data_IF_916783152797
#
_entry.id   IF_916783152797
#
_cell.length_a   1.000
_cell.length_b   1.000
_cell.length_c   1.000
_cell.angle_alpha   90.00
_cell.angle_beta   90.00
_cell.angle_gamma   90.00
#
_symmetry.space_group_name_H-M   'P 1'
#
loop_
_entity.id
_entity.type
_entity.pdbx_description
1 polymer ?
#
# COMPACT_ATOMS: atom_id res chain seq x y z
N UNK A 1 24.80 11.20 12.94
CA UNK A 1 24.02 11.79 12.01
C UNK A 1 22.73 11.58 12.29
N UNK A 2 22.17 12.14 13.01
CA UNK A 2 20.61 12.34 13.47
C UNK A 2 19.43 12.48 12.09
N UNK A 3 19.02 11.55 11.60
CA UNK A 3 18.20 11.46 10.78
C UNK A 3 17.09 12.30 11.32
N UNK A 4 16.56 13.28 11.60
CA UNK A 4 15.15 13.88 12.01
C UNK A 4 14.14 13.53 10.65
N UNK A 5 13.47 12.74 11.54
CA UNK A 5 12.08 12.45 10.16
C UNK A 5 10.46 12.91 11.19
N UNK A 6 10.83 13.84 10.91
CA UNK A 6 9.34 14.45 10.46
C UNK A 6 8.73 15.41 9.35
N UNK A 7 7.61 14.47 8.69
CA UNK A 7 6.94 15.25 7.61
C UNK A 7 5.63 15.12 8.23
N UNK A 8 4.63 16.72 8.78
CA UNK A 8 3.54 16.58 9.17
C UNK A 8 2.50 16.07 7.72
N UNK A 9 1.77 15.22 8.30
CA UNK A 9 0.50 14.88 7.16
C UNK A 9 0.34 16.25 6.34
N UNK A 10 0.73 17.50 7.13
CA UNK A 10 0.15 18.33 5.62
C UNK A 10 1.30 18.75 5.08
N UNK A 11 2.97 18.61 5.28
CA UNK A 11 3.13 18.82 4.52
C UNK A 11 3.49 17.03 3.11
N UNK A 12 3.17 16.13 3.83
CA UNK A 12 3.16 15.06 2.93
C UNK A 12 2.23 15.04 2.13
N UNK A 13 0.73 15.66 2.42
CA UNK A 13 0.03 15.67 1.57
C UNK A 13 0.46 16.77 0.73
N UNK A 14 1.31 18.05 0.84
CA UNK A 14 1.98 19.13 0.16
C UNK A 14 2.07 18.74 -1.25
N UNK A 15 3.18 17.73 -0.86
CA UNK A 15 3.87 17.09 -1.78
C UNK A 15 3.19 16.11 -2.90
N UNK A 16 1.90 15.69 -2.64
CA UNK A 16 1.00 15.03 -3.88
C UNK A 16 0.16 15.98 -3.82
N UNK A 17 -0.28 17.38 -4.13
CA UNK A 17 -1.04 18.15 -4.50
C UNK A 17 -2.53 17.88 -4.00
N UNK A 18 -2.77 16.84 -3.55
CA UNK A 18 -4.19 16.25 -3.24
C UNK A 18 -5.12 17.60 -2.76
N UNK A 19 -5.98 17.92 -3.42
CA UNK A 19 -7.29 18.52 -2.69
C UNK A 19 -8.17 17.87 -2.14
N UNK A 20 -7.98 18.41 -0.72
CA UNK A 20 -8.39 17.45 0.34
C UNK A 20 -9.46 17.82 0.98
N UNK A 21 -10.20 19.15 0.46
CA UNK A 21 -11.46 19.63 -0.29
C UNK A 21 -12.18 18.98 -1.03
N UNK A 22 -11.53 18.82 -2.04
CA UNK A 22 -12.34 17.78 -3.32
C UNK A 22 -12.78 16.54 -2.90
N UNK A 23 -11.79 15.57 -1.92
CA UNK A 23 -11.94 14.71 -1.50
C UNK A 23 -12.49 14.10 -0.56
N UNK A 24 -12.75 15.21 0.30
CA UNK A 24 -13.92 15.37 1.38
C UNK A 24 -15.43 15.82 0.78
N UNK A 25 -15.66 15.66 -0.35
CA UNK A 25 -16.67 15.82 -0.97
C UNK A 25 -17.28 14.77 -1.37
N UNK A 26 -16.69 13.31 -1.19
CA UNK A 26 -16.74 12.17 -1.86
C UNK A 26 -16.92 11.39 -0.57
N UNK A 27 -16.62 11.38 0.77
CA UNK A 27 -16.92 11.26 1.81
C UNK A 27 -18.43 11.22 2.20
N UNK A 28 -18.77 10.09 2.99
CA UNK A 28 -19.98 9.78 3.82
C UNK A 28 -20.18 10.63 4.95
N UNK A 29 -18.96 11.07 5.31
CA UNK A 29 -18.73 11.50 7.17
C UNK A 29 -17.35 12.80 6.74
N UNK A 30 -17.50 13.72 6.13
CA UNK A 30 -16.62 14.53 5.85
C UNK A 30 -15.84 15.05 7.15
N UNK A 31 -16.27 15.19 8.08
CA UNK A 31 -16.19 16.29 9.38
C UNK A 31 -15.03 15.29 9.86
N UNK A 32 -14.74 13.38 9.84
CA UNK A 32 -13.79 12.80 10.72
C UNK A 32 -12.63 12.99 9.88
N UNK A 33 -12.32 13.68 8.58
CA UNK A 33 -10.88 13.88 7.84
C UNK A 33 -10.30 15.65 8.59
N UNK A 34 -10.89 16.08 9.59
CA UNK A 34 -10.85 17.08 10.14
C UNK A 34 -9.83 16.69 10.65
N UNK A 35 -9.96 15.54 11.46
CA UNK A 35 -8.92 14.89 12.56
C UNK A 35 -8.35 14.02 12.33
N UNK A 36 -8.46 12.99 11.31
CA UNK A 36 -7.81 11.89 10.70
C UNK A 36 -6.71 12.04 9.58
N UNK A 37 -5.86 11.80 9.46
CA UNK A 37 -4.95 12.64 8.53
C UNK A 37 -4.24 11.14 8.20
N UNK A 38 -4.93 9.83 7.95
CA UNK A 38 -4.16 8.80 7.22
C UNK A 38 -4.96 8.72 6.19
N UNK A 39 -4.31 8.01 5.01
CA UNK A 39 -4.50 7.49 3.66
C UNK A 39 -4.75 5.96 3.72
N UNK A 40 -4.08 5.14 4.94
CA UNK A 40 -4.35 4.01 5.19
C UNK A 40 -5.53 3.04 4.68
N UNK A 41 -7.29 3.17 5.33
CA UNK A 41 -8.08 3.36 4.92
C UNK A 41 -8.90 3.90 4.06
N UNK A 42 -8.22 4.70 3.03
CA UNK A 42 -9.24 6.10 2.04
C UNK A 42 -9.30 5.90 0.95
N UNK A 43 -8.89 4.75 0.44
CA UNK A 43 -8.06 4.27 -1.03
C UNK A 43 -9.80 4.58 -1.89
N UNK A 44 -10.82 3.89 -0.78
CA UNK A 44 -12.22 4.13 -1.42
C UNK A 44 -12.87 5.54 -2.21
N UNK A 45 -12.44 6.86 -0.86
CA UNK A 45 -12.39 7.89 -1.22
C UNK A 45 -11.53 8.16 -2.25
N UNK A 46 -10.88 8.22 -2.66
CA UNK A 46 -9.63 8.29 -3.71
C UNK A 46 -10.57 7.86 -4.94
N UNK A 47 -11.25 6.73 -5.15
CA UNK A 47 -11.88 5.95 -6.36
C UNK A 47 -12.97 6.46 -6.42
N UNK A 48 -13.90 7.35 -5.64
CA UNK A 48 -14.85 8.22 -5.91
C UNK A 48 -14.55 9.42 -6.21
N UNK A 49 -13.65 10.25 -5.94
CA UNK A 49 -13.44 11.83 -6.46
C UNK A 49 -11.94 11.50 -7.46
N UNK A 50 -11.79 10.68 -7.41
CA UNK A 50 -10.27 10.94 -8.59
C UNK A 50 -10.49 9.32 -9.28
N UNK A 51 -11.52 8.75 -9.51
CA UNK A 51 -11.80 7.53 -10.72
C UNK A 51 -10.81 7.28 -11.38
N UNK A 52 -10.39 8.64 -12.11
CA UNK A 52 -10.01 8.48 -13.65
C UNK A 52 -8.39 8.98 -13.61
N UNK A 53 -8.12 8.75 -12.39
CA UNK A 53 -6.62 8.53 -11.88
C UNK A 53 -6.42 7.31 -11.06
N UNK A 54 -7.53 6.59 -10.97
CA UNK A 54 -6.89 5.38 -10.03
C UNK A 54 -7.14 3.95 -10.52
N UNK A 55 -6.40 3.13 -10.38
CA UNK A 55 -5.63 1.52 -11.14
C UNK A 55 -5.40 0.74 -9.88
N UNK A 56 -6.08 -0.49 -10.73
CA UNK A 56 -5.47 -1.56 -9.82
C UNK A 56 -4.28 -2.19 -10.54
N UNK A 57 -3.47 -2.79 -9.25
CA UNK A 57 -2.28 -2.96 -9.61
C UNK A 57 -2.75 -4.82 -9.20
N UNK A 58 -2.23 -5.58 -10.07
CA UNK A 58 -2.89 -6.88 -10.21
C UNK A 58 -1.77 -8.03 -10.79
N UNK A 59 -2.56 -9.77 -10.06
CA UNK A 59 -1.98 -10.44 -11.35
C UNK A 59 -2.38 -10.85 -12.28
N UNK A 60 -4.10 -10.45 -12.23
CA UNK A 60 -4.85 -9.89 -13.50
C UNK A 60 -4.83 -8.98 -14.56
N UNK A 61 -4.66 -8.97 -15.81
CA UNK A 61 -4.03 -8.47 -17.00
C UNK A 61 -5.52 -7.16 -17.00
N UNK A 62 -6.97 -7.59 -16.78
CA UNK A 62 -8.03 -6.60 -16.56
C UNK A 62 -8.94 -7.27 -15.62
N UNK A 63 -9.93 -6.22 -15.72
CA UNK A 63 -10.91 -6.36 -14.80
C UNK A 63 -11.67 -7.93 -14.48
N UNK A 64 -12.10 -8.36 -13.47
CA UNK A 64 -12.44 -9.96 -13.51
C UNK A 64 -13.92 -9.55 -13.91
N UNK A 65 -14.29 -10.43 -15.09
CA UNK A 65 -16.30 -10.09 -15.67
C UNK A 65 -16.99 -11.54 -14.70
N UNK A 66 -16.50 -12.27 -14.36
CA UNK A 66 -17.22 -13.40 -13.70
C UNK A 66 -16.13 -13.82 -12.49
N UNK A 67 -17.11 -13.75 -11.42
CA UNK A 67 -16.60 -14.17 -9.96
C UNK A 67 -16.74 -15.28 -9.67
N UNK A 68 -17.77 -16.29 -10.26
CA UNK A 68 -17.33 -17.90 -9.93
C UNK A 68 -16.54 -18.55 -10.64
N UNK A 69 -15.95 -18.17 -11.66
CA UNK A 69 -14.40 -18.01 -12.46
C UNK A 69 -13.38 -17.65 -11.60
N UNK A 70 -13.69 -16.46 -10.91
CA UNK A 70 -12.44 -16.02 -10.56
C UNK A 70 -12.35 -16.61 -8.64
N UNK A 71 -13.14 -17.33 -8.16
CA UNK A 71 -13.40 -17.74 -6.89
C UNK A 71 -12.63 -18.61 -6.91
N UNK A 72 -12.56 -19.41 -7.75
CA UNK A 72 -11.55 -20.66 -7.86
C UNK A 72 -10.30 -20.39 -8.30
N UNK A 73 -9.93 -19.27 -8.86
CA UNK A 73 -8.80 -19.11 -8.97
C UNK A 73 -7.69 -17.96 -7.91
N UNK A 74 -8.44 -17.70 -6.88
CA UNK A 74 -7.85 -16.65 -5.82
C UNK A 74 -7.23 -17.66 -4.91
N UNK A 75 -6.15 -17.01 -4.49
CA UNK A 75 -5.35 -17.20 -3.98
C UNK A 75 -5.26 -16.53 -2.61
N UNK A 76 -5.24 -17.25 -1.21
CA UNK A 76 -5.21 -16.38 0.20
C UNK A 76 -4.41 -17.13 0.83
N UNK A 77 -3.77 -16.33 2.03
CA UNK A 77 -2.80 -16.31 3.38
C UNK A 77 -4.51 -17.76 4.15
N UNK A 78 -4.02 -18.80 4.05
CA UNK A 78 -4.35 -19.28 5.29
C UNK A 78 -3.58 -19.48 6.61
N UNK A 79 -4.01 -18.44 7.61
CA UNK A 79 -3.12 -18.38 8.90
C UNK A 79 -3.46 -19.71 9.52
N UNK A 80 -3.99 -20.92 9.17
CA UNK A 80 -4.17 -22.10 9.99
C UNK A 80 -2.74 -22.89 9.30
N UNK A 81 -2.31 -22.86 8.22
CA UNK A 81 -1.10 -23.24 7.69
C UNK A 81 0.29 -22.75 7.83
N UNK A 82 1.45 -23.39 7.92
CA UNK A 82 2.80 -22.70 8.10
C UNK A 82 2.67 -22.01 6.82
N UNK A 83 3.36 -21.06 6.51
CA UNK A 83 3.70 -20.26 5.04
C UNK A 83 4.55 -21.19 4.16
N UNK A 84 5.48 -22.04 4.83
CA UNK A 84 5.93 -22.79 3.67
C UNK A 84 5.48 -23.95 2.84
N UNK A 85 3.78 -24.07 3.35
CA UNK A 85 2.92 -25.02 2.79
C UNK A 85 2.15 -24.30 1.64
N UNK A 86 2.36 -23.00 1.43
CA UNK A 86 1.40 -21.90 0.89
C UNK A 86 2.31 -21.67 -0.70
N UNK A 87 2.83 -22.06 -0.95
CA UNK A 87 3.71 -21.92 -1.94
C UNK A 87 3.16 -20.67 -3.10
N UNK A 88 2.06 -21.39 -3.70
CA UNK A 88 1.19 -20.53 -4.88
C UNK A 88 0.94 -19.21 -4.04
N UNK A 89 0.71 -18.84 -2.67
CA UNK A 89 0.27 -17.57 -2.16
C UNK A 89 1.82 -16.52 -2.12
N UNK A 90 2.91 -17.35 -1.95
CA UNK A 90 4.17 -16.94 -1.94
C UNK A 90 5.01 -16.54 -3.41
N UNK A 91 4.37 -17.28 -4.21
CA UNK A 91 4.79 -16.70 -5.55
C UNK A 91 4.05 -15.57 -6.37
N UNK A 92 3.14 -15.15 -5.72
CA UNK A 92 2.61 -13.92 -5.76
C UNK A 92 3.11 -13.01 -4.83
N UNK A 93 3.11 -13.33 -4.19
CA UNK A 93 3.64 -12.35 -3.10
C UNK A 93 5.17 -12.08 -3.08
N UNK A 94 6.07 -12.67 -3.67
CA UNK A 94 7.38 -12.42 -4.31
C UNK A 94 7.30 -11.02 -5.80
N UNK A 95 6.07 -11.31 -6.41
CA UNK A 95 5.47 -10.45 -7.69
C UNK A 95 5.65 -9.22 -7.50
N UNK A 96 4.36 -9.15 -6.36
CA UNK A 96 4.22 -7.71 -5.73
C UNK A 96 4.90 -7.45 -4.66
N UNK A 97 5.99 -7.79 -3.78
CA UNK A 97 7.38 -7.38 -3.48
C UNK A 97 8.30 -6.44 -4.38
N UNK A 98 8.48 -7.69 -5.28
CA UNK A 98 9.52 -7.06 -6.59
C UNK A 98 9.10 -5.59 -7.35
N UNK A 99 7.76 -6.07 -7.46
CA UNK A 99 7.48 -4.46 -8.06
C UNK A 99 7.83 -3.24 -6.50
N UNK A 100 7.18 -3.23 -5.89
CA UNK A 100 7.39 -2.32 -4.41
C UNK A 100 8.75 -2.11 -4.80
N UNK A 101 9.65 -3.00 -4.71
CA UNK A 101 11.01 -3.08 -4.66
C UNK A 101 11.66 -2.06 -5.77
N UNK A 102 11.55 -2.31 -6.54
CA UNK A 102 11.77 -1.56 -7.86
C UNK A 102 11.44 0.05 -7.93
N UNK A 103 9.55 0.32 -7.43
CA UNK A 103 9.38 1.14 -6.89
C UNK A 103 10.37 2.34 -5.89
N UNK A 104 10.44 1.56 -5.06
CA UNK A 104 11.29 1.94 -3.61
C UNK A 104 12.77 2.47 -4.33
N UNK A 105 13.04 1.46 -5.48
CA UNK A 105 14.75 2.79 -5.57
C UNK A 105 14.53 3.45 -6.55
N UNK A 106 13.55 3.50 -7.01
CA UNK A 106 12.94 5.24 -8.29
C UNK A 106 12.45 6.24 -7.45
N UNK A 107 11.90 6.38 -6.54
CA UNK A 107 11.52 7.29 -5.78
C UNK A 107 11.46 7.24 -3.95
N UNK A 108 11.79 8.40 -3.31
CA UNK A 108 11.40 8.18 -1.86
C UNK A 108 10.12 8.11 -1.86
N UNK A 109 10.04 7.14 -0.32
CA UNK A 109 8.87 6.56 -0.11
C UNK A 109 8.41 7.60 2.00
N UNK A 110 7.16 7.50 1.84
CA UNK A 110 6.23 7.64 2.75
C UNK A 110 5.29 6.40 3.25
N UNK A 111 5.53 5.40 4.12
CA UNK A 111 5.11 4.37 4.71
C UNK A 111 4.17 4.97 5.60
N UNK A 112 3.17 4.67 5.22
CA UNK A 112 2.10 4.80 7.16
C UNK A 112 1.64 2.99 7.08
N UNK A 113 1.49 2.82 8.27
CA UNK A 113 0.99 1.22 8.68
C UNK A 113 0.15 1.15 10.60
N UNK A 114 -0.67 0.40 10.22
CA UNK A 114 -1.30 0.41 11.16
C UNK A 114 -0.57 -0.50 12.55
N UNK A 115 0.33 -1.14 12.47
CA UNK A 115 1.43 -1.72 12.98
C UNK A 115 1.83 -2.00 14.74
N UNK A 116 1.13 -0.19 14.53
CA UNK A 116 1.40 0.23 16.44
C UNK A 116 0.10 0.19 17.14
N UNK A 117 -1.20 -0.10 16.14
CA UNK A 117 -2.37 -0.47 16.86
C UNK A 117 -2.53 -1.75 16.84
N UNK A 118 -2.52 -2.59 16.08
CA UNK A 118 -2.03 -3.98 15.77
C UNK A 118 -1.61 -4.56 17.09
N UNK A 119 -2.22 -5.75 17.73
CA UNK A 119 -1.24 -6.52 19.11
C UNK A 119 -1.30 -7.57 18.68
N UNK A 120 -1.88 -8.55 17.76
CA UNK A 120 -1.90 -10.06 17.24
C UNK A 120 -0.95 -9.85 16.15
N UNK A 121 -0.11 -10.75 15.93
CA UNK A 121 0.93 -10.89 15.19
C UNK A 121 1.42 -12.64 15.53
N UNK A 122 1.61 -12.94 13.88
CA UNK A 122 1.95 -14.65 13.89
C UNK A 122 3.04 -15.07 14.66
N UNK A 123 3.04 -15.96 15.00
CA UNK A 123 3.93 -16.80 15.86
C UNK A 123 5.48 -16.56 14.71
N UNK A 124 5.79 -17.10 13.23
CA UNK A 124 6.44 -16.76 12.65
C UNK A 124 7.40 -15.20 12.42
N UNK A 125 6.35 -14.28 12.90
CA UNK A 125 6.97 -12.77 12.51
C UNK A 125 8.40 -12.83 13.42
N UNK A 126 8.85 -12.06 13.30
CA UNK A 126 10.12 -11.58 14.32
C UNK A 126 9.63 -10.34 15.25
N UNK A 127 9.05 -10.89 16.47
CA UNK A 127 8.59 -10.23 17.50
C UNK A 127 9.90 -9.29 18.02
N UNK A 128 10.79 -8.91 17.81
CA UNK A 128 11.80 -7.87 17.59
C UNK A 128 11.41 -6.83 16.81
N UNK A 129 11.51 -7.68 15.60
CA UNK A 129 11.34 -6.37 15.11
C UNK A 129 9.72 -5.56 14.51
N UNK A 130 8.86 -6.40 14.96
CA UNK A 130 7.60 -5.96 15.36
C UNK A 130 7.71 -5.32 16.24
N UNK A 131 8.61 -5.05 17.28
CA UNK A 131 8.50 -3.99 19.05
C UNK A 131 9.35 -3.43 18.75
N UNK A 132 10.27 -3.13 17.33
CA UNK A 132 10.76 -1.65 17.42
C UNK A 132 10.33 -1.28 16.41
N UNK A 133 9.62 -2.03 15.34
CA UNK A 133 8.79 -1.28 14.15
C UNK A 133 7.45 -0.64 14.69
N UNK A 134 6.59 -0.68 15.68
CA UNK A 134 5.75 -0.23 17.21
C UNK A 134 6.47 0.95 17.61
N UNK A 135 7.79 0.70 18.29
CA UNK A 135 8.10 1.72 18.73
C UNK A 135 8.66 3.02 17.74
N UNK A 136 9.08 2.59 16.28
CA UNK A 136 9.36 3.52 15.33
C UNK A 136 8.01 4.20 14.89
N UNK A 137 7.09 3.96 14.83
CA UNK A 137 5.47 4.41 14.35
C UNK A 137 4.78 5.08 15.64
N UNK A 138 5.04 4.24 16.90
CA UNK A 138 4.65 5.02 18.09
C UNK A 138 5.73 6.14 18.49
N UNK A 139 6.84 6.32 18.24
CA UNK A 139 7.88 8.00 18.55
C UNK A 139 6.91 8.78 17.77
N UNK A 140 6.17 9.62 19.04
CA UNK A 140 5.47 11.44 18.89
C UNK A 140 4.12 11.07 17.71
N UNK A 141 3.75 9.86 17.65
CA UNK A 141 2.13 10.05 17.10
C UNK A 141 2.43 10.05 15.51
N UNK A 142 3.73 9.81 15.24
CA UNK A 142 3.68 9.73 13.53
C UNK A 142 3.40 8.43 12.78
N UNK A 143 2.48 8.60 12.33
CA UNK A 143 1.69 7.64 11.40
C UNK A 143 2.41 7.13 10.40
N UNK A 144 3.38 8.02 10.04
CA UNK A 144 4.06 8.31 8.67
C UNK A 144 5.56 8.53 8.51
N UNK A 145 6.41 7.40 8.11
CA UNK A 145 7.63 7.36 7.62
C UNK A 145 8.05 7.39 6.98
N UNK A 146 9.05 8.33 6.38
CA UNK A 146 10.03 8.77 5.28
C UNK A 146 11.51 7.78 5.45
N UNK A 147 11.82 7.37 4.72
CA UNK A 147 13.19 6.84 4.43
C UNK A 147 13.02 5.15 4.96
N UNK A 148 11.91 4.34 4.96
CA UNK A 148 12.17 3.34 5.45
C UNK A 148 13.04 2.31 4.92
N UNK A 149 13.98 1.52 5.49
CA UNK A 149 14.78 0.57 4.83
C UNK A 149 13.94 -0.89 4.46
N UNK A 150 14.68 -1.25 2.83
CA UNK A 150 14.01 -2.44 2.40
C UNK A 150 13.50 -3.75 3.49
N UNK A 151 14.52 -4.13 4.19
CA UNK A 151 13.77 -4.75 4.93
C UNK A 151 12.81 -4.60 6.06
N UNK A 152 12.97 -3.70 6.41
CA UNK A 152 11.37 -2.85 7.05
C UNK A 152 10.35 -2.74 6.19
N UNK A 153 10.29 -2.41 5.05
CA UNK A 153 9.28 -2.36 4.33
C UNK A 153 9.06 -3.42 4.03
N UNK A 154 9.79 -4.29 3.08
CA UNK A 154 9.33 -6.05 2.99
C UNK A 154 8.90 -6.29 4.23
N UNK A 155 9.24 -6.58 5.45
CA UNK A 155 8.55 -6.97 6.82
C UNK A 155 7.14 -6.49 6.95
N UNK A 156 6.83 -5.37 6.97
CA UNK A 156 5.52 -4.58 6.92
C UNK A 156 4.63 -5.18 5.46
N UNK A 157 5.44 -5.37 4.55
CA UNK A 157 4.46 -5.65 3.60
C UNK A 157 3.32 -6.95 3.47
N UNK A 158 4.72 -8.13 3.89
CA UNK A 158 4.49 -9.34 4.34
C UNK A 158 3.59 -9.13 5.42
N UNK A 159 3.62 -8.34 6.33
CA UNK A 159 2.40 -8.51 7.14
C UNK A 159 0.61 -8.29 7.04
N UNK A 160 1.24 -6.49 5.54
CA UNK A 160 -0.06 -6.38 5.46
C UNK A 160 -0.76 -7.80 4.39
N UNK A 161 -0.15 -8.45 3.35
CA UNK A 161 -0.67 -9.45 2.57
C UNK A 161 -1.47 -9.72 3.08
N UNK A 162 -1.02 -10.34 4.14
CA UNK A 162 -1.13 -11.90 5.26
C UNK A 162 -2.72 -11.28 5.84
N UNK A 163 -3.22 -9.93 5.73
CA UNK A 163 -3.97 -9.81 6.31
C UNK A 163 -3.74 -9.21 7.92
N UNK A 164 -2.75 -9.08 8.35
CA UNK A 164 -2.57 -8.88 9.97
C UNK A 164 -2.53 -7.34 10.24
N UNK A 165 -1.63 -6.59 9.37
CA UNK A 165 -1.52 -5.55 9.22
C UNK A 165 -2.13 -4.04 8.40
N UNK A 166 -2.59 -3.25 7.98
CA UNK A 166 -2.69 -2.33 6.61
C UNK A 166 -1.34 -1.30 6.79
N UNK A 167 -1.21 -0.96 5.53
CA UNK A 167 -0.23 0.04 4.88
C UNK A 167 -0.58 0.84 3.50
N UNK A 168 -0.31 2.21 4.18
CA UNK A 168 -0.11 2.98 2.70
C UNK A 168 1.49 3.66 2.43
N UNK A 169 1.30 3.01 1.04
CA UNK A 169 2.93 3.32 0.40
C UNK A 169 2.40 4.77 -0.73
N UNK A 170 3.70 5.85 -0.42
CA UNK A 170 3.52 6.96 -1.12
C UNK A 170 4.82 7.09 -1.88
N UNK A 171 5.21 7.00 -2.97
CA UNK A 171 6.41 7.45 -3.88
C UNK A 171 6.20 9.04 -3.99
N UNK A 172 7.24 9.43 -3.93
CA UNK A 172 6.48 11.22 -3.91
C UNK A 172 7.25 11.59 -5.61
N UNK A 173 8.44 10.88 -6.17
CA UNK A 173 8.69 11.14 -7.38
C UNK A 173 8.43 10.45 -8.30
N UNK A 174 7.58 9.75 -7.91
CA UNK A 174 6.50 9.21 -8.61
C UNK A 174 5.08 9.51 -8.49
N UNK A 175 4.97 10.37 -7.81
CA UNK A 175 3.82 10.78 -7.51
C UNK A 175 2.34 9.70 -7.80
N UNK A 176 2.82 9.13 -6.69
CA UNK A 176 2.09 7.75 -6.95
C UNK A 176 1.83 7.43 -5.48
N UNK A 177 0.64 6.56 -5.12
CA UNK A 177 0.29 6.32 -3.83
C UNK A 177 -0.27 4.81 -4.11
N UNK A 178 0.03 3.80 -3.81
CA UNK A 178 -0.97 2.39 -3.89
C UNK A 178 -0.95 1.74 -1.89
N UNK A 179 -2.46 1.20 -1.99
CA UNK A 179 -2.88 0.30 -0.83
C UNK A 179 -2.47 -1.03 -0.87
N UNK A 180 -1.14 -1.52 0.03
CA UNK A 180 -1.15 -2.96 -0.40
C UNK A 180 -2.49 -3.83 -0.27
N UNK A 181 -3.32 -4.59 -0.85
CA UNK A 181 -3.86 -5.55 0.29
C UNK A 181 -4.83 -6.36 -1.04
N UNK A 182 -4.91 -8.30 -0.84
CA UNK A 182 -5.57 -9.05 -1.43
C UNK A 182 -5.10 -9.16 -2.81
N UNK A 183 -3.44 -8.80 -3.19
CA UNK A 183 -2.81 -9.18 -4.31
C UNK A 183 -4.04 -8.76 -5.47
N UNK A 184 -4.44 -7.23 -4.81
CA UNK A 184 -5.14 -6.46 -6.25
C UNK A 184 -5.21 -4.81 -5.59
N UNK A 185 -4.05 -4.35 -5.58
CA UNK A 185 -3.66 -3.21 -4.32
C UNK A 185 -4.48 -1.68 -5.69
N UNK A 186 -5.28 -1.34 -4.94
CA UNK A 186 -5.54 0.24 -5.42
C UNK A 186 -4.37 0.94 -5.58
N UNK A 187 -4.45 1.96 -6.79
CA UNK A 187 -3.07 2.30 -6.65
C UNK A 187 -3.62 4.06 -7.16
N UNK A 188 -3.45 4.96 -6.64
CA UNK A 188 -3.92 6.28 -7.41
C UNK A 188 -2.42 7.47 -8.16
N UNK A 189 -2.67 7.17 -9.00
CA UNK A 189 -1.35 7.69 -10.34
C UNK A 189 -2.12 9.31 -10.28
N UNK A 190 -1.14 10.32 -10.05
CA UNK A 190 -1.94 11.60 -10.12
C UNK A 190 -1.04 12.07 -11.20
N UNK A 191 0.06 11.85 -12.13
CA UNK A 191 0.19 12.31 -13.56
C UNK A 191 0.30 11.47 -14.50
N UNK A 192 -0.01 10.99 -15.60
CA UNK A 192 0.21 9.71 -16.29
C UNK A 192 1.38 9.82 -16.82
N UNK A 193 2.61 11.01 -16.43
CA UNK A 193 4.03 10.75 -16.63
C UNK A 193 4.64 9.63 -16.69
N UNK A 194 4.41 9.04 -15.15
CA UNK A 194 4.88 8.04 -14.42
C UNK A 194 4.17 6.78 -14.90
N UNK A 195 3.23 6.73 -15.89
CA UNK A 195 1.89 5.40 -15.89
C UNK A 195 2.87 4.46 -16.90
N UNK A 196 3.63 4.64 -17.58
CA UNK A 196 4.48 3.74 -18.67
C UNK A 196 5.62 3.39 -17.96
N UNK A 197 6.08 4.45 -16.93
CA UNK A 197 7.50 3.13 -15.83
C UNK A 197 6.81 2.67 -15.28
N UNK A 198 5.48 2.53 -14.71
CA UNK A 198 4.92 1.91 -13.90
C UNK A 198 4.35 0.46 -14.01
N UNK A 199 3.77 0.58 -15.41
CA UNK A 199 3.30 -0.53 -16.52
C UNK A 199 4.58 -1.21 -17.15
N UNK A 200 5.75 -0.72 -17.14
CA UNK A 200 6.81 -1.76 -17.85
C UNK A 200 6.91 -2.49 -16.26
N UNK A 201 7.06 -1.96 -14.75
CA UNK A 201 7.84 -2.30 -13.75
C UNK A 201 7.00 -3.26 -13.69
N UNK A 202 5.79 -3.25 -13.25
CA UNK A 202 4.52 -4.27 -13.22
C UNK A 202 4.76 -5.33 -14.22
N UNK A 203 4.97 -5.21 -15.61
CA UNK A 203 4.87 -6.30 -16.50
C UNK A 203 6.05 -7.24 -16.38
N UNK A 204 7.00 -6.56 -16.18
CA UNK A 204 8.10 -7.36 -16.12
C UNK A 204 8.49 -8.16 -15.03
N UNK A 205 7.71 -8.33 -13.85
CA UNK A 205 7.38 -9.62 -12.48
C UNK A 205 5.74 -10.04 -12.89
N UNK A 206 5.18 -10.31 -13.95
CA UNK A 206 4.01 -10.73 -14.17
C UNK A 206 3.00 -9.87 -13.78
N UNK A 207 3.05 -8.64 -13.55
CA UNK A 207 1.54 -7.98 -12.77
C UNK A 207 1.39 -6.93 -13.61
N UNK A 208 0.12 -6.50 -13.68
CA UNK A 208 -0.25 -5.54 -14.64
C UNK A 208 -0.94 -4.41 -14.01
N UNK A 209 -1.02 -3.52 -14.52
CA UNK A 209 -1.95 -1.93 -14.02
C UNK A 209 -2.97 -2.01 -15.08
N UNK A 210 -4.35 -1.26 -14.89
CA UNK A 210 -5.33 -0.98 -15.48
C UNK A 210 -6.04 -0.14 -14.78
N UNK A 211 -6.58 0.98 -15.33
CA UNK A 211 -7.93 1.47 -14.74
C UNK A 211 -8.85 0.78 -14.11
N UNK A 212 -9.81 1.53 -12.75
CA UNK A 212 -10.16 0.89 -12.08
C UNK A 212 -12.09 1.16 -12.66
N UNK A 213 -12.24 1.93 -13.25
CA UNK A 213 -13.29 2.85 -14.61
C UNK A 213 -12.59 2.35 -16.02
N UNK A 214 -13.48 1.82 -16.34
CA UNK A 214 -12.95 1.67 -18.18
C UNK A 214 -14.28 2.24 -18.74
#
# INVERSE_FOLDING_TARGET
MESKVFVTFQEYISHYCIDINYLKKGCDLPQHWDNDNLFIDKWSEFDKQYSQKMYRLDRFPTLIQDWEKHRQLVVFFDKRKEPEEQCDYLEIERKFLRVIKNLWTCSRIFVESSIHYDNIFPKWANQNKVKELQKKFNANNIEIIEGVEWEELEFLLILNFRNYISTCLSFVDLNLIIWPGDFACPTYLRDEANRELLEKICNVEGLYLYPLTS
#
